data_IF_752984706876
#
_entry.id   IF_752984706876
#
_cell.length_a   1.000
_cell.length_b   1.000
_cell.length_c   1.000
_cell.angle_alpha   90.00
_cell.angle_beta   90.00
_cell.angle_gamma   90.00
#
_symmetry.space_group_name_H-M   'P 1'
#
loop_
_entity.id
_entity.type
_entity.pdbx_description
1 polymer ?
#
# COMPACT_ATOMS: atom_id res chain seq x y z
N UNK A 1 72.06 27.39 -55.71
CA UNK A 1 71.33 26.60 -56.30
C UNK A 1 70.64 25.68 -55.34
N UNK A 2 69.56 25.88 -54.68
CA UNK A 2 68.40 25.14 -54.48
C UNK A 2 68.49 23.61 -53.89
N UNK A 3 67.82 23.21 -52.84
CA UNK A 3 66.22 23.57 -52.38
C UNK A 3 66.68 23.53 -50.60
N UNK A 4 65.70 23.77 -50.36
CA UNK A 4 65.14 23.93 -48.81
C UNK A 4 64.28 23.30 -48.84
N UNK A 5 63.92 22.05 -48.55
CA UNK A 5 62.48 21.05 -48.19
C UNK A 5 62.56 20.82 -46.75
N UNK A 6 61.26 21.55 -46.10
CA UNK A 6 60.61 21.87 -44.98
C UNK A 6 59.61 20.68 -44.28
N UNK A 7 60.20 19.94 -43.32
CA UNK A 7 59.21 19.05 -43.01
C UNK A 7 57.79 19.29 -42.22
N UNK A 8 57.12 19.56 -42.54
CA UNK A 8 55.82 19.88 -41.76
C UNK A 8 55.25 19.00 -40.64
N UNK A 9 55.20 19.27 -38.93
CA UNK A 9 54.69 18.67 -38.43
C UNK A 9 52.93 17.79 -38.24
N UNK A 10 52.84 17.15 -38.20
CA UNK A 10 51.35 16.85 -38.33
C UNK A 10 50.96 16.40 -36.70
N UNK A 11 50.87 17.15 -35.48
CA UNK A 11 50.20 16.48 -34.77
C UNK A 11 48.82 16.57 -35.17
N UNK A 12 48.05 14.93 -34.88
CA UNK A 12 47.30 14.62 -34.95
C UNK A 12 46.42 14.97 -33.76
N UNK A 13 45.98 16.06 -33.18
CA UNK A 13 45.03 16.16 -32.54
C UNK A 13 43.56 15.22 -32.20
N UNK A 14 43.99 14.01 -31.83
CA UNK A 14 42.24 12.97 -32.12
C UNK A 14 41.55 13.84 -30.82
N UNK A 15 40.89 14.99 -31.10
CA UNK A 15 40.11 15.43 -30.27
C UNK A 15 38.75 14.20 -29.65
N UNK A 16 38.62 14.34 -28.40
CA UNK A 16 38.06 13.66 -27.36
C UNK A 16 36.24 13.06 -28.22
N UNK A 17 35.85 12.39 -28.48
CA UNK A 17 34.61 11.49 -28.60
C UNK A 17 34.32 10.87 -27.27
N UNK A 18 34.23 11.57 -26.04
CA UNK A 18 33.95 11.34 -24.83
C UNK A 18 32.31 11.32 -24.84
N UNK A 19 31.81 10.13 -25.34
CA UNK A 19 30.32 10.12 -25.75
C UNK A 19 29.72 9.90 -24.05
N UNK A 20 29.24 10.77 -24.04
CA UNK A 20 28.76 11.14 -22.30
C UNK A 20 27.84 9.92 -22.19
N UNK A 21 28.37 8.99 -21.66
CA UNK A 21 27.47 8.24 -20.74
C UNK A 21 26.76 8.65 -19.65
N UNK A 22 25.30 9.06 -20.23
CA UNK A 22 24.61 9.46 -19.29
C UNK A 22 24.44 8.47 -18.11
N UNK A 23 24.95 8.62 -16.99
CA UNK A 23 24.77 7.46 -15.93
C UNK A 23 23.78 7.30 -15.81
N UNK A 24 22.58 6.68 -16.70
CA UNK A 24 21.08 5.99 -16.05
C UNK A 24 21.31 5.85 -15.13
N UNK A 25 20.10 5.73 -14.14
CA UNK A 25 20.25 5.30 -12.88
C UNK A 25 19.59 3.93 -12.92
N UNK A 26 19.97 2.99 -12.05
CA UNK A 26 19.23 1.58 -12.08
C UNK A 26 18.08 1.16 -12.17
N UNK A 27 18.16 0.53 -13.00
CA UNK A 27 16.93 0.17 -13.80
C UNK A 27 15.88 0.74 -15.04
N UNK A 28 17.34 2.27 -15.13
CA UNK A 28 16.44 2.93 -16.59
C UNK A 28 17.12 2.77 -17.57
N UNK A 29 16.71 2.21 -18.68
CA UNK A 29 16.89 2.25 -19.99
C UNK A 29 16.57 2.99 -20.82
N UNK A 30 16.90 3.30 -22.26
CA UNK A 30 16.16 3.90 -23.14
C UNK A 30 15.04 3.63 -23.34
N UNK A 31 14.56 2.23 -23.21
CA UNK A 31 13.14 1.90 -23.37
C UNK A 31 12.36 1.33 -22.46
N UNK A 32 13.03 1.22 -21.34
CA UNK A 32 12.23 0.19 -19.82
C UNK A 32 12.71 0.81 -18.62
N UNK A 33 11.70 1.00 -18.12
CA UNK A 33 11.72 1.66 -16.20
C UNK A 33 11.50 0.23 -15.89
N UNK A 34 12.59 -0.24 -14.79
CA UNK A 34 11.94 -1.30 -13.75
C UNK A 34 11.81 -1.11 -12.34
N UNK A 35 10.68 -1.43 -12.18
CA UNK A 35 10.52 -1.23 -10.08
C UNK A 35 10.09 -2.01 -9.66
N UNK A 36 10.80 -2.13 -8.42
CA UNK A 36 10.17 -3.82 -7.51
C UNK A 36 9.14 -3.38 -6.56
N UNK A 37 8.44 -4.76 -6.02
CA UNK A 37 7.71 -4.65 -4.41
C UNK A 37 8.12 -5.94 -4.27
N UNK A 38 7.56 -5.77 -3.17
CA UNK A 38 6.96 -7.37 -2.54
C UNK A 38 5.55 -6.88 -1.89
N UNK A 39 4.82 -8.31 -1.87
CA UNK A 39 3.37 -8.39 -1.70
C UNK A 39 2.93 -10.27 -0.90
N UNK A 40 2.57 -10.12 0.17
CA UNK A 40 2.14 -11.39 0.60
C UNK A 40 1.19 -12.22 -0.14
N UNK A 41 1.66 -12.87 -1.38
CA UNK A 41 1.27 -14.00 -2.36
C UNK A 41 1.05 -15.31 -1.64
N UNK A 42 1.58 -15.70 -0.55
CA UNK A 42 0.60 -16.84 0.58
C UNK A 42 0.51 -16.43 1.56
N UNK A 43 0.72 -17.43 2.75
CA UNK A 43 0.43 -17.00 4.14
C UNK A 43 -0.90 -16.31 4.61
N UNK A 44 -1.05 -16.50 5.90
CA UNK A 44 -1.77 -15.52 6.92
C UNK A 44 -2.05 -14.47 6.16
N UNK A 45 -1.71 -13.46 5.42
CA UNK A 45 -2.43 -12.32 4.71
C UNK A 45 -2.21 -11.90 2.91
N UNK A 46 -2.44 -13.30 2.43
CA UNK A 46 -2.88 -13.83 1.28
C UNK A 46 -3.88 -13.00 0.45
N UNK A 47 -4.88 -12.74 1.08
CA UNK A 47 -5.91 -11.73 0.84
C UNK A 47 -5.70 -10.90 0.42
N UNK A 48 -4.36 -9.57 0.66
CA UNK A 48 -3.56 -8.78 0.08
C UNK A 48 -2.99 -8.95 -1.55
N UNK A 49 -2.93 -10.33 -1.66
CA UNK A 49 -1.71 -10.83 -2.53
C UNK A 49 -2.64 -9.94 -3.80
N UNK A 50 -3.37 -9.86 -4.26
CA UNK A 50 -4.45 -8.93 -5.20
C UNK A 50 -3.88 -7.86 -5.57
N UNK A 51 -3.13 -7.78 -4.45
CA UNK A 51 -2.62 -5.45 -4.71
C UNK A 51 -1.73 -5.66 -5.98
N UNK A 52 -0.45 -6.65 -5.71
CA UNK A 52 0.44 -6.69 -7.07
C UNK A 52 -0.16 -6.81 -8.68
N UNK A 53 -0.87 -8.05 -9.21
CA UNK A 53 -1.52 -8.72 -9.82
C UNK A 53 -2.82 -7.22 -10.48
N UNK A 54 -3.11 -6.70 -9.55
CA UNK A 54 -3.75 -5.13 -10.00
C UNK A 54 -3.20 -3.95 -10.22
N UNK A 55 -2.02 -3.80 -9.87
CA UNK A 55 -1.19 -2.98 -10.19
C UNK A 55 -0.39 -3.34 -11.56
N UNK A 56 -0.30 -4.43 -11.59
CA UNK A 56 0.87 -5.01 -13.24
C UNK A 56 -0.76 -5.02 -13.80
N UNK A 57 -1.42 -5.17 -13.92
CA UNK A 57 -2.23 -5.13 -15.10
C UNK A 57 -2.42 -3.69 -15.42
N UNK A 58 -2.73 -2.96 -14.68
CA UNK A 58 -2.29 -1.41 -14.99
C UNK A 58 -1.11 -0.88 -15.54
N UNK A 59 -0.27 -1.50 -15.07
CA UNK A 59 1.41 -0.98 -16.44
C UNK A 59 1.07 -2.08 -17.43
N UNK A 60 0.74 -3.54 -17.45
CA UNK A 60 0.88 -3.52 -18.97
C UNK A 60 0.02 -3.17 -19.76
N UNK A 61 -1.32 -2.41 -19.20
CA UNK A 61 -2.73 -1.50 -20.22
C UNK A 61 -1.75 -0.94 -20.74
N UNK A 62 -0.93 0.54 -19.57
CA UNK A 62 -0.22 1.35 -19.98
C UNK A 62 0.94 1.09 -21.18
N UNK A 63 1.83 0.07 -21.02
CA UNK A 63 2.32 -0.48 -22.06
C UNK A 63 1.78 -0.80 -23.12
N UNK A 64 0.84 -1.61 -23.13
CA UNK A 64 0.10 -1.67 -24.56
C UNK A 64 -0.36 -0.24 -25.23
N UNK A 65 -0.46 0.67 -25.03
CA UNK A 65 -0.91 2.61 -25.19
C UNK A 65 0.70 3.34 -25.55
N UNK A 66 1.62 2.20 -25.83
CA UNK A 66 3.03 3.10 -25.96
C UNK A 66 3.59 3.61 -24.52
N UNK A 67 3.47 3.26 -23.65
CA UNK A 67 4.39 3.24 -22.00
C UNK A 67 3.99 4.76 -21.89
N UNK A 68 5.11 5.30 -20.98
CA UNK A 68 5.59 6.57 -20.17
C UNK A 68 6.68 6.91 -20.50
N UNK A 69 6.53 8.11 -21.37
CA UNK A 69 7.74 8.88 -22.04
C UNK A 69 8.91 8.02 -22.85
N UNK A 70 8.13 7.39 -23.67
CA UNK A 70 9.03 6.43 -24.29
C UNK A 70 9.32 4.60 -24.11
N UNK A 71 8.50 4.57 -22.68
CA UNK A 71 9.02 3.73 -21.84
C UNK A 71 8.12 2.48 -21.31
N UNK A 72 8.68 1.13 -21.75
CA UNK A 72 7.94 0.31 -20.54
C UNK A 72 7.89 0.16 -19.41
N UNK A 73 7.06 -0.19 -18.46
CA UNK A 73 6.94 0.35 -17.34
C UNK A 73 7.00 -1.70 -16.94
N UNK A 74 8.54 -1.92 -16.57
CA UNK A 74 8.14 -3.47 -16.20
C UNK A 74 8.44 -3.96 -14.23
N UNK A 75 7.45 -4.48 -13.96
CA UNK A 75 7.32 -4.49 -12.60
C UNK A 75 7.30 -5.86 -11.57
N UNK A 76 8.27 -5.80 -11.46
CA UNK A 76 8.68 -7.54 -10.32
C UNK A 76 8.45 -7.30 -9.08
N UNK A 77 8.08 -8.39 -8.47
CA UNK A 77 7.00 -8.07 -7.57
C UNK A 77 7.39 -9.91 -6.72
N UNK A 78 8.08 -9.49 -5.56
CA UNK A 78 7.84 -11.12 -4.67
C UNK A 78 7.30 -11.27 -3.87
N UNK A 79 6.93 -12.87 -3.03
CA UNK A 79 6.09 -13.19 -2.87
C UNK A 79 7.11 -12.92 -0.73
N UNK A 80 6.51 -12.34 0.43
CA UNK A 80 7.12 -12.21 1.26
C UNK A 80 6.73 -13.16 2.54
N UNK A 81 5.17 -13.51 2.12
CA UNK A 81 4.58 -13.87 2.98
C UNK A 81 4.09 -13.16 4.56
N UNK A 82 4.00 -12.12 4.13
CA UNK A 82 3.83 -11.15 4.96
C UNK A 82 4.88 -11.16 5.87
N UNK A 83 6.56 -12.08 6.00
CA UNK A 83 7.33 -11.78 6.74
C UNK A 83 8.46 -10.53 7.19
N UNK A 84 8.35 -9.81 7.71
CA UNK A 84 9.75 -9.14 7.50
C UNK A 84 10.99 -9.37 7.59
N UNK A 85 11.49 -10.26 7.71
CA UNK A 85 12.76 -10.72 7.69
C UNK A 85 13.13 -11.13 5.84
N UNK A 86 12.39 -12.05 5.31
CA UNK A 86 12.19 -12.27 4.08
C UNK A 86 12.04 -10.78 3.05
N UNK A 87 11.18 -10.28 3.56
CA UNK A 87 10.99 -8.73 2.50
C UNK A 87 12.18 -7.86 2.56
N UNK A 88 12.99 -8.22 3.58
CA UNK A 88 14.70 -7.34 3.87
C UNK A 88 15.35 -8.01 2.83
N UNK A 89 15.37 -9.35 2.69
CA UNK A 89 16.02 -9.83 1.83
C UNK A 89 15.72 -10.18 0.15
N UNK A 90 14.33 -10.18 -0.08
CA UNK A 90 14.32 -9.73 -1.48
C UNK A 90 13.98 -8.48 -1.90
N UNK A 91 13.83 -7.37 -1.12
CA UNK A 91 14.21 -5.70 -1.24
C UNK A 91 15.86 -5.58 -1.69
N UNK A 92 16.53 -6.53 -0.86
CA UNK A 92 18.21 -6.53 -1.36
C UNK A 92 18.42 -6.98 -2.26
N UNK A 93 17.55 -8.22 -3.11
CA UNK A 93 17.33 -8.42 -4.39
C UNK A 93 17.21 -8.00 -5.22
N UNK A 94 16.30 -7.22 -5.06
CA UNK A 94 15.41 -6.44 -6.04
C UNK A 94 16.12 -5.20 -6.20
N UNK A 95 16.80 -5.09 -5.56
CA UNK A 95 18.01 -2.96 -5.44
C UNK A 95 19.13 -4.00 -6.27
N UNK A 96 19.90 -5.14 -5.13
CA UNK A 96 20.96 -5.19 -5.48
C UNK A 96 21.46 -5.96 -6.64
N UNK A 97 20.68 -6.92 -7.48
CA UNK A 97 20.79 -7.82 -8.24
C UNK A 97 19.82 -7.33 -9.42
N UNK A 98 18.56 -7.29 -9.27
CA UNK A 98 17.71 -7.05 -9.82
C UNK A 98 18.03 -5.74 -10.82
N UNK A 99 18.44 -4.81 -9.55
CA UNK A 99 18.94 -3.06 -10.01
C UNK A 99 17.45 -2.32 -10.23
N UNK A 100 16.31 -2.17 -9.64
CA UNK A 100 15.05 -1.96 -9.65
C UNK A 100 15.31 -0.37 -9.58
N UNK A 101 14.92 0.53 -10.39
CA UNK A 101 14.55 1.90 -10.35
C UNK A 101 14.18 2.49 -8.78
N UNK A 102 13.04 2.13 -8.29
CA UNK A 102 12.35 2.38 -7.13
C UNK A 102 11.37 0.85 -6.86
N UNK A 103 11.47 0.92 -5.68
CA UNK A 103 10.74 -0.32 -4.85
C UNK A 103 9.38 0.72 -4.80
N UNK A 104 8.28 0.19 -5.00
CA UNK A 104 6.38 0.15 -5.24
C UNK A 104 5.91 -0.28 -4.55
N UNK A 105 4.74 -0.22 -4.07
CA UNK A 105 3.16 -0.51 -3.41
C UNK A 105 3.68 -1.90 -2.65
N UNK A 106 4.80 -1.99 -1.96
CA UNK A 106 5.05 -3.01 -1.19
C UNK A 106 3.66 -2.83 0.14
N UNK A 107 3.45 -4.53 0.66
CA UNK A 107 2.22 -4.48 1.38
C UNK A 107 2.85 -4.55 2.92
N UNK A 108 2.28 -4.47 4.00
CA UNK A 108 2.90 -4.25 5.16
C UNK A 108 3.70 -3.60 6.06
N UNK A 109 3.09 -3.24 7.31
CA UNK A 109 3.63 -2.05 8.76
C UNK A 109 5.03 -2.53 8.56
N UNK A 110 5.04 -3.89 9.65
CA UNK A 110 6.46 -4.02 9.83
C UNK A 110 7.83 -4.39 8.83
N UNK A 111 6.75 -5.34 7.42
CA UNK A 111 8.15 -5.48 6.35
C UNK A 111 8.18 -3.78 5.80
N UNK A 112 7.65 -2.90 5.78
CA UNK A 112 8.19 -1.86 5.00
C UNK A 112 8.68 -0.87 6.06
N UNK A 113 8.73 -0.91 7.21
CA UNK A 113 9.73 -0.22 8.47
C UNK A 113 10.77 -1.05 8.44
N UNK A 114 10.91 -2.32 8.11
CA UNK A 114 12.30 -3.22 8.28
C UNK A 114 13.58 -2.91 6.96
N UNK A 115 13.07 -2.60 5.49
CA UNK A 115 13.71 -2.02 4.55
C UNK A 115 13.37 -0.39 4.48
N UNK A 116 13.10 0.03 5.27
CA UNK A 116 13.32 1.45 5.05
C UNK A 116 14.44 2.25 4.84
N UNK A 117 15.53 2.09 6.35
CA UNK A 117 16.50 2.49 6.78
C UNK A 117 17.55 2.33 5.47
N UNK A 118 17.53 0.62 5.24
CA UNK A 118 18.32 0.25 4.16
C UNK A 118 17.74 1.54 2.40
N UNK A 119 16.83 1.69 2.06
CA UNK A 119 16.36 2.04 1.22
C UNK A 119 16.80 3.50 0.78
N UNK A 120 16.53 4.05 2.14
CA UNK A 120 17.03 5.53 2.52
C UNK A 120 18.52 5.78 2.38
N UNK A 121 19.24 5.19 2.76
CA UNK A 121 20.71 4.54 2.97
C UNK A 121 21.06 4.48 1.36
N UNK A 122 20.77 3.40 0.88
CA UNK A 122 20.60 3.55 -0.71
C UNK A 122 20.33 4.67 -1.64
N UNK A 123 19.60 5.90 -1.37
CA UNK A 123 18.57 6.51 -2.11
C UNK A 123 18.46 5.75 -3.52
N UNK A 124 17.02 4.83 -3.38
CA UNK A 124 16.25 4.25 -4.05
C UNK A 124 14.62 5.04 -3.41
N UNK A 125 13.84 5.27 -4.19
CA UNK A 125 12.87 5.35 -3.54
C UNK A 125 11.82 4.05 -3.52
N UNK A 126 11.04 4.24 -2.24
CA UNK A 126 9.95 3.63 -1.66
C UNK A 126 8.94 3.83 -2.01
N UNK A 127 8.11 4.00 -2.54
CA UNK A 127 7.01 5.15 -3.42
C UNK A 127 6.01 4.50 -3.47
N UNK A 128 5.06 5.17 -2.37
CA UNK A 128 3.41 4.98 -2.35
C UNK A 128 3.31 3.38 -1.74
N UNK A 129 3.73 3.39 -0.53
CA UNK A 129 3.93 2.37 0.14
C UNK A 129 2.73 1.70 0.18
N UNK A 130 2.13 0.65 0.16
CA UNK A 130 0.59 0.19 1.15
C UNK A 130 0.35 -0.28 2.34
N UNK A 131 0.69 1.00 3.33
CA UNK A 131 0.64 1.61 4.57
C UNK A 131 0.38 2.85 5.09
N UNK A 132 -0.40 2.38 6.25
CA UNK A 132 -1.08 3.94 6.33
C UNK A 132 -0.13 4.45 7.89
N UNK A 133 0.87 3.78 8.37
CA UNK A 133 1.43 3.90 9.55
C UNK A 133 1.65 5.45 9.83
N UNK A 134 1.60 6.04 10.93
CA UNK A 134 2.59 7.32 10.89
C UNK A 134 4.03 7.14 10.97
N UNK A 135 4.70 6.23 11.54
CA UNK A 135 5.90 6.31 10.74
C UNK A 135 6.49 6.17 9.50
N UNK A 136 5.87 5.40 8.86
CA UNK A 136 5.76 6.12 6.98
C UNK A 136 5.15 7.18 6.96
N UNK A 137 4.03 7.52 6.95
CA UNK A 137 3.49 9.00 6.47
C UNK A 137 4.03 10.11 7.17
N UNK A 138 4.45 10.18 8.22
CA UNK A 138 5.36 11.52 9.10
C UNK A 138 6.81 11.70 9.11
N UNK A 139 7.28 10.99 8.69
CA UNK A 139 9.08 11.01 8.88
C UNK A 139 9.97 10.92 7.65
N UNK A 140 9.24 12.39 6.65
CA UNK A 140 9.80 12.22 5.30
C UNK A 140 11.67 12.97 5.78
N UNK A 141 11.27 14.06 6.76
CA UNK A 141 12.29 14.56 7.25
C UNK A 141 13.71 13.53 7.30
N UNK A 142 13.52 12.50 8.00
CA UNK A 142 14.85 11.48 8.51
C UNK A 142 14.32 10.52 7.26
N UNK A 143 13.24 10.37 6.42
CA UNK A 143 13.13 9.34 5.46
C UNK A 143 12.46 9.60 4.42
N UNK A 144 13.57 10.60 3.56
CA UNK A 144 12.83 11.60 2.43
C UNK A 144 12.98 10.59 0.92
N UNK A 145 13.44 9.57 0.73
CA UNK A 145 13.42 8.28 0.01
C UNK A 145 12.13 7.70 -0.13
N UNK A 146 11.02 8.03 1.36
CA UNK A 146 9.72 6.73 1.60
C UNK A 146 8.85 7.43 1.12
N UNK A 147 7.64 7.11 0.75
CA UNK A 147 6.53 7.78 0.47
C UNK A 147 5.79 6.94 0.90
N UNK A 148 4.48 7.15 1.62
CA UNK A 148 3.09 6.57 1.54
C UNK A 148 2.08 6.65 0.54
N UNK A 149 1.37 5.94 0.56
CA UNK A 149 -0.35 6.04 -0.32
C UNK A 149 -1.37 5.43 0.38
N UNK A 150 -1.43 4.87 1.26
CA UNK A 150 -2.80 4.56 2.14
C UNK A 150 -2.84 5.40 3.38
N UNK A 151 -4.16 5.67 3.46
CA UNK A 151 -4.84 6.49 4.53
C UNK A 151 -4.50 6.24 5.41
N UNK A 152 -4.24 7.41 6.32
CA UNK A 152 -3.66 7.44 7.82
C UNK A 152 -4.44 6.48 8.44
N UNK A 153 -4.06 5.64 9.20
CA UNK A 153 -4.40 4.73 10.39
C UNK A 153 -4.55 5.44 11.29
N UNK A 154 -3.78 6.06 11.82
CA UNK A 154 -4.24 7.24 13.24
C UNK A 154 -5.19 7.67 12.82
N UNK A 155 -5.64 8.65 11.86
CA UNK A 155 -6.60 8.92 10.75
C UNK A 155 -8.11 8.63 11.23
N UNK A 156 -8.19 7.04 10.54
CA UNK A 156 -9.39 5.88 10.47
C UNK A 156 -9.81 5.64 12.30
N UNK A 157 -8.48 6.16 12.65
CA UNK A 157 -9.69 5.58 14.42
C UNK A 157 -9.73 7.21 14.84
N UNK A 158 -8.80 8.04 14.30
CA UNK A 158 -10.03 9.50 14.56
C UNK A 158 -11.27 9.70 14.03
N UNK A 159 -11.41 8.85 12.97
CA UNK A 159 -12.78 9.38 12.43
C UNK A 159 -13.80 8.58 13.18
N UNK A 160 -13.05 6.70 13.52
CA UNK A 160 -14.14 6.45 14.20
C UNK A 160 -14.68 7.18 15.22
N UNK A 161 -13.36 7.60 16.04
CA UNK A 161 -13.85 8.32 17.53
C UNK A 161 -14.83 9.26 17.27
N UNK A 162 -14.51 9.84 16.12
CA UNK A 162 -15.40 11.39 15.83
C UNK A 162 -16.95 10.87 15.38
N UNK A 163 -17.23 9.80 14.80
CA UNK A 163 -18.51 8.93 14.62
C UNK A 163 -19.18 8.35 15.95
N UNK A 164 -18.23 8.12 16.93
CA UNK A 164 -18.97 7.31 18.19
C UNK A 164 -19.30 8.79 19.15
N UNK A 165 -18.64 9.29 19.21
CA UNK A 165 -19.06 10.84 19.92
C UNK A 165 -20.09 11.80 19.17
N UNK A 166 -20.34 11.24 18.02
CA UNK A 166 -21.77 11.93 17.67
C UNK A 166 -22.87 10.68 17.63
N UNK A 167 -23.07 9.29 17.50
CA UNK A 167 -23.87 8.51 17.81
C UNK A 167 -24.07 7.52 18.99
N UNK A 168 -22.75 7.52 19.49
CA UNK A 168 -22.96 6.84 21.10
C UNK A 168 -21.90 7.00 21.85
N UNK A 169 -22.80 8.66 22.53
CA UNK A 169 -21.99 9.49 23.66
C UNK A 169 -21.91 8.64 24.90
N UNK A 170 -22.23 7.64 24.85
CA UNK A 170 -21.91 6.73 26.28
C UNK A 170 -21.70 5.46 26.00
N UNK A 171 -20.43 5.38 24.76
CA UNK A 171 -20.41 3.71 24.63
C UNK A 171 -19.28 3.28 25.69
N UNK A 172 -19.46 1.86 25.95
CA UNK A 172 -18.02 1.16 26.15
C UNK A 172 -17.63 0.74 25.27
N UNK A 173 -16.89 1.01 24.88
CA UNK A 173 -15.65 0.78 23.72
C UNK A 173 -15.20 -0.90 24.23
N UNK A 174 -14.91 -1.41 23.60
CA UNK A 174 -13.51 -2.94 23.71
C UNK A 174 -12.81 -2.92 22.01
N UNK A 175 -11.43 -3.02 22.35
CA UNK A 175 -10.29 -2.37 21.17
C UNK A 175 -9.71 -4.02 20.74
N UNK A 176 -10.13 -5.02 19.64
CA UNK A 176 -9.07 -5.84 19.71
C UNK A 176 -7.92 -5.05 18.59
N UNK A 177 -6.93 -5.33 18.76
CA UNK A 177 -5.65 -4.77 17.44
C UNK A 177 -4.47 -5.55 17.06
N UNK A 178 -4.01 -5.00 16.34
CA UNK A 178 -3.02 -5.81 15.83
C UNK A 178 -1.66 -5.59 16.72
N UNK A 179 -0.85 -5.86 17.31
CA UNK A 179 0.42 -5.59 17.71
C UNK A 179 1.97 -5.09 17.33
N UNK A 180 0.95 -4.00 15.84
CA UNK A 180 2.13 -3.63 15.03
C UNK A 180 1.59 -1.74 14.71
N UNK A 181 2.13 -1.12 14.09
CA UNK A 181 1.92 0.32 14.12
C UNK A 181 0.33 0.34 12.95
N UNK A 182 -0.21 -0.62 12.57
CA UNK A 182 -1.55 -0.66 12.27
C UNK A 182 -2.34 -0.48 13.39
N UNK A 183 -2.44 -1.66 14.35
CA UNK A 183 -3.46 -1.50 15.23
C UNK A 183 -3.35 -0.25 16.47
N UNK A 184 -1.81 -0.12 16.52
CA UNK A 184 -1.30 0.93 17.83
C UNK A 184 -1.62 2.30 17.26
N UNK A 185 -1.59 2.63 16.44
CA UNK A 185 -1.76 4.07 15.66
C UNK A 185 -3.66 4.35 15.46
N UNK A 186 -4.56 3.28 15.04
CA UNK A 186 -5.65 3.20 14.96
C UNK A 186 -6.32 3.35 16.41
N UNK A 187 -5.76 2.61 17.45
CA UNK A 187 -5.90 2.88 18.70
C UNK A 187 -5.71 4.14 19.40
N UNK A 188 -4.56 4.81 18.73
CA UNK A 188 -4.46 6.04 19.34
C UNK A 188 -5.30 7.24 19.23
N UNK A 189 -5.44 7.36 17.62
CA UNK A 189 -6.46 8.01 17.22
C UNK A 189 -7.99 8.12 17.43
N UNK A 190 -8.45 6.73 17.90
CA UNK A 190 -9.56 6.40 18.63
C UNK A 190 -9.87 6.96 20.17
N UNK A 191 -8.31 6.84 20.81
CA UNK A 191 -8.49 7.30 21.70
C UNK A 191 -8.40 8.87 22.09
N UNK A 192 -7.72 9.52 21.22
CA UNK A 192 -7.60 10.89 21.24
C UNK A 192 -8.68 11.73 20.66
N UNK A 193 -9.27 11.15 19.80
CA UNK A 193 -10.78 11.80 19.32
C UNK A 193 -12.32 11.27 20.43
N UNK A 194 -11.72 10.77 21.07
CA UNK A 194 -13.13 10.14 22.27
C UNK A 194 -12.93 10.91 23.93
N UNK A 195 -11.67 11.33 24.02
CA UNK A 195 -10.56 11.84 25.46
C UNK A 195 -11.85 13.06 25.83
N UNK A 196 -12.58 12.62 26.91
CA UNK A 196 -13.29 14.16 27.11
C UNK A 196 -15.07 14.20 26.89
N UNK A 197 -14.87 13.21 26.14
CA UNK A 197 -16.19 13.13 25.42
C UNK A 197 -17.65 12.19 25.28
N UNK A 198 -17.49 11.42 26.17
CA UNK A 198 -18.00 10.39 26.45
C UNK A 198 -18.28 9.18 26.29
N UNK A 199 -17.85 8.67 25.26
CA UNK A 199 -17.59 7.21 25.24
C UNK A 199 -15.97 6.86 25.65
N UNK A 200 -15.60 5.18 26.22
CA UNK A 200 -14.96 5.14 26.97
C UNK A 200 -14.10 3.81 26.74
N UNK A 201 -13.37 3.32 26.24
CA UNK A 201 -12.24 2.58 26.34
C UNK A 201 -12.17 2.05 27.55
N UNK A 202 -13.04 0.73 27.71
CA UNK A 202 -13.18 -0.50 29.11
C UNK A 202 -12.41 -1.22 29.13
N UNK A 203 -11.72 -1.90 27.53
CA UNK A 203 -10.85 -2.72 27.28
C UNK A 203 -10.32 -2.84 25.69
N UNK A 204 -8.90 -3.13 26.06
CA UNK A 204 -8.39 -3.49 24.59
C UNK A 204 -7.40 -4.83 24.78
N UNK A 205 -7.24 -5.67 23.70
CA UNK A 205 -6.77 -6.38 23.65
C UNK A 205 -5.78 -6.62 22.44
N UNK A 206 -3.85 -6.75 22.69
CA UNK A 206 -3.60 -7.12 21.42
C UNK A 206 -3.17 -8.37 20.88
N UNK A 207 -3.27 -8.65 19.83
CA UNK A 207 -2.73 -9.86 19.16
C UNK A 207 -1.21 -9.53 18.07
N UNK A 208 -0.53 -10.84 17.97
CA UNK A 208 0.59 -10.90 16.95
C UNK A 208 -0.17 -11.55 15.61
N UNK A 209 0.86 -10.77 14.69
CA UNK A 209 0.01 -11.37 13.56
C UNK A 209 0.79 -12.82 13.41
N UNK A 210 1.75 -13.27 13.59
CA UNK A 210 1.95 -14.68 13.52
C UNK A 210 1.01 -15.58 14.66
N UNK A 211 0.16 -15.08 15.55
CA UNK A 211 -0.52 -15.83 16.23
C UNK A 211 -1.56 -16.64 15.00
N UNK A 212 -2.14 -17.76 16.23
CA UNK A 212 -2.87 -18.60 15.55
C UNK A 212 -4.53 -18.38 15.21
N UNK A 213 -4.88 -17.68 16.53
CA UNK A 213 -6.46 -17.27 16.62
C UNK A 213 -6.17 -16.19 17.39
N UNK A 214 -7.67 -15.28 17.95
CA UNK A 214 -7.74 -14.40 18.87
C UNK A 214 -8.67 -14.86 19.64
N UNK A 215 -9.21 -16.13 20.14
CA UNK A 215 -10.67 -16.19 20.59
C UNK A 215 -10.56 -15.69 21.84
N UNK A 216 -9.24 -15.92 22.95
CA UNK A 216 -9.41 -15.26 23.87
C UNK A 216 -9.56 -13.84 24.02
N UNK A 217 -8.83 -13.52 23.76
CA UNK A 217 -8.84 -11.98 23.40
C UNK A 217 -10.33 -11.47 23.52
N UNK A 218 -11.14 -11.94 22.72
CA UNK A 218 -12.37 -11.63 22.48
C UNK A 218 -12.98 -11.69 23.67
N UNK A 219 -12.90 -12.97 24.27
CA UNK A 219 -13.83 -13.11 25.61
C UNK A 219 -13.34 -12.29 26.67
N UNK A 220 -11.86 -11.95 26.69
CA UNK A 220 -11.71 -11.29 27.65
C UNK A 220 -12.28 -9.55 27.57
N UNK A 221 -12.01 -9.44 25.91
CA UNK A 221 -13.33 -8.17 25.71
C UNK A 221 -14.15 -8.14 25.95
N UNK A 222 -15.03 -9.40 25.70
CA UNK A 222 -16.84 -9.26 26.10
C UNK A 222 -16.73 -9.22 27.61
N UNK A 223 -15.65 -9.65 28.51
CA UNK A 223 -15.99 -9.79 30.11
C UNK A 223 -16.12 -8.41 30.30
N UNK A 224 -15.42 -7.74 29.51
CA UNK A 224 -15.61 -6.11 30.24
C UNK A 224 -16.62 -5.62 30.15
N UNK A 225 -17.95 -5.84 29.68
CA UNK A 225 -19.31 -5.50 29.30
C UNK A 225 -19.34 -4.16 28.45
N UNK A 226 -18.52 -4.43 26.97
CA UNK A 226 -18.68 -3.54 26.40
C UNK A 226 -19.85 -3.84 25.54
N UNK A 227 -20.19 -2.81 24.89
CA UNK A 227 -21.39 -2.82 23.80
C UNK A 227 -21.40 -2.22 22.23
N UNK A 228 -19.99 -1.93 22.60
CA UNK A 228 -19.01 -1.53 20.92
C UNK A 228 -18.47 -1.83 20.69
N UNK A 229 -17.67 -2.78 20.21
CA UNK A 229 -16.17 -3.94 19.57
C UNK A 229 -15.62 -2.72 18.68
N UNK A 230 -14.44 -2.03 17.91
CA UNK A 230 -13.08 -1.88 17.11
C UNK A 230 -12.31 -3.11 16.89
N UNK A 231 -12.65 -3.52 15.90
CA UNK A 231 -11.30 -4.88 15.19
C UNK A 231 -10.48 -4.15 14.50
N UNK A 232 -9.51 -3.73 14.90
CA UNK A 232 -8.37 -2.97 14.65
C UNK A 232 -7.67 -4.43 14.04
N UNK A 233 -7.86 -5.17 12.83
CA UNK A 233 -7.32 -6.56 12.33
C UNK A 233 -7.54 -6.47 11.28
N UNK A 234 -6.53 -7.31 10.59
CA UNK A 234 -6.27 -7.85 9.29
C UNK A 234 -7.13 -9.18 8.96
N UNK A 235 -7.36 -9.41 7.49
CA UNK A 235 -8.81 -9.44 7.05
C UNK A 235 -8.58 -11.30 7.69
N UNK A 236 -7.86 -12.11 8.29
CA UNK A 236 -7.96 -13.69 8.56
C UNK A 236 -8.53 -13.59 10.16
N UNK A 237 -7.62 -12.50 11.01
CA UNK A 237 -8.01 -12.05 12.26
C UNK A 237 -9.36 -11.33 12.48
N UNK A 238 -9.65 -10.65 11.83
CA UNK A 238 -11.30 -9.97 11.35
C UNK A 238 -12.09 -10.99 11.67
N UNK A 239 -11.93 -12.06 10.72
CA UNK A 239 -13.12 -13.12 10.86
C UNK A 239 -12.83 -13.81 11.95
N UNK A 240 -11.55 -14.22 12.29
CA UNK A 240 -11.93 -15.13 13.66
C UNK A 240 -12.38 -14.61 14.71
N UNK A 241 -11.81 -12.93 14.85
CA UNK A 241 -12.57 -11.98 15.99
C UNK A 241 -13.56 -11.82 15.88
N UNK A 242 -14.41 -12.15 14.55
CA UNK A 242 -16.25 -12.10 14.46
C UNK A 242 -16.53 -13.03 14.66
N UNK A 243 -16.26 -14.23 14.51
CA UNK A 243 -16.81 -15.41 14.34
C UNK A 243 -16.78 -16.15 16.15
N UNK A 244 -15.78 -15.63 16.99
CA UNK A 244 -15.53 -15.70 18.07
C UNK A 244 -16.53 -15.08 19.36
N UNK A 245 -16.85 -13.58 18.68
CA UNK A 245 -18.08 -13.18 18.90
C UNK A 245 -19.25 -13.05 18.74
N UNK A 246 -19.56 -13.55 17.52
CA UNK A 246 -20.45 -14.66 17.47
C UNK A 246 -20.88 -15.79 18.04
N UNK A 247 -19.83 -16.14 18.45
CA UNK A 247 -20.15 -17.79 19.13
C UNK A 247 -19.97 -17.59 20.75
N UNK A 248 -19.89 -16.51 21.52
CA UNK A 248 -20.27 -16.18 22.35
C UNK A 248 -21.44 -15.18 22.54
N UNK A 249 -22.42 -14.93 21.56
CA UNK A 249 -23.22 -14.53 21.72
C UNK A 249 -23.50 -13.02 22.39
N UNK A 250 -22.03 -12.65 22.08
CA UNK A 250 -21.70 -10.82 22.03
C UNK A 250 -22.79 -9.98 21.11
N UNK A 251 -23.11 -9.31 21.55
CA UNK A 251 -24.15 -8.50 20.09
C UNK A 251 -23.59 -6.35 20.56
N UNK A 252 -22.04 -6.81 19.86
CA UNK A 252 -21.76 -5.28 20.25
C UNK A 252 -22.08 -4.23 18.85
N UNK A 253 -21.93 -3.16 19.08
CA UNK A 253 -22.21 -1.80 17.48
C UNK A 253 -20.33 -2.38 17.26
N UNK A 254 -20.62 -2.79 16.07
CA UNK A 254 -19.19 -3.24 15.35
C UNK A 254 -18.18 -1.87 14.28
N UNK A 255 -17.22 -1.77 14.75
CA UNK A 255 -16.25 -0.75 13.71
C UNK A 255 -15.04 -1.69 13.51
N UNK A 256 -14.83 -1.76 12.29
CA UNK A 256 -14.29 -2.95 11.50
C UNK A 256 -13.24 -2.17 10.63
N UNK A 257 -11.82 -2.30 10.53
CA UNK A 257 -10.60 -1.60 9.91
C UNK A 257 -10.78 -1.70 8.30
N UNK A 258 -10.74 -0.71 7.63
CA UNK A 258 -10.74 -0.39 6.36
C UNK A 258 -10.19 -0.91 5.05
N UNK A 259 -8.87 -1.57 6.14
CA UNK A 259 -8.09 -3.08 5.14
C UNK A 259 -9.03 -4.45 5.26
N UNK A 260 -10.53 -4.62 6.04
CA UNK A 260 -10.56 -5.49 6.16
C UNK A 260 -12.39 -6.00 5.40
N UNK A 261 -12.32 -4.62 4.91
CA UNK A 261 -13.74 -4.68 4.52
C UNK A 261 -13.92 -4.90 2.73
N UNK A 262 -12.60 -5.67 2.42
CA UNK A 262 -12.58 -6.03 0.76
C UNK A 262 -14.93 -7.15 0.68
N UNK A 263 -14.96 -6.59 -0.27
CA UNK A 263 -16.19 -7.38 -0.75
C UNK A 263 -16.56 -9.16 -0.12
N UNK A 264 -15.43 -9.91 -0.48
CA UNK A 264 -15.54 -11.25 -0.78
C UNK A 264 -14.94 -11.55 1.22
N UNK A 265 -14.28 -10.83 1.33
CA UNK A 265 -13.90 -11.11 3.21
C UNK A 265 -15.51 -10.42 3.90
N UNK A 266 -15.78 -9.68 3.32
CA UNK A 266 -17.38 -9.09 4.24
C UNK A 266 -18.48 -10.36 3.89
N UNK A 267 -18.43 -10.83 2.96
CA UNK A 267 -18.79 -12.32 2.72
C UNK A 267 -18.77 -13.23 3.21
N UNK A 268 -17.83 -13.51 3.32
CA UNK A 268 -17.42 -14.71 4.87
C UNK A 268 -18.11 -14.11 5.99
N UNK A 269 -18.03 -12.71 6.22
CA UNK A 269 -18.27 -12.54 7.81
C UNK A 269 -19.73 -12.73 7.78
N UNK A 270 -20.22 -12.25 6.59
CA UNK A 270 -21.85 -12.28 6.83
C UNK A 270 -22.43 -13.83 6.53
N UNK A 271 -21.71 -14.58 6.14
CA UNK A 271 -22.12 -16.34 6.46
C UNK A 271 -21.68 -16.88 7.38
N UNK A 272 -20.69 -15.95 8.45
CA UNK A 272 -20.38 -16.78 9.69
C UNK A 272 -21.31 -15.82 10.80
N UNK A 273 -21.88 -14.82 10.59
CA UNK A 273 -22.03 -13.43 11.50
C UNK A 273 -22.91 -12.84 10.84
N UNK A 274 -24.51 -13.13 10.53
CA UNK A 274 -24.90 -12.11 9.90
C UNK A 274 -25.76 -11.05 10.26
N UNK A 275 -26.12 -11.03 12.04
CA UNK A 275 -26.37 -10.19 12.88
C UNK A 275 -25.71 -9.14 12.67
N UNK A 276 -24.26 -9.55 13.47
CA UNK A 276 -22.91 -9.16 13.48
C UNK A 276 -22.54 -7.79 12.54
N UNK A 277 -22.72 -8.33 11.30
CA UNK A 277 -22.46 -7.48 9.67
C UNK A 277 -23.59 -6.74 9.85
N UNK A 278 -24.93 -6.63 10.27
CA UNK A 278 -25.90 -5.79 9.98
C UNK A 278 -25.39 -4.80 10.64
N UNK A 279 -25.59 -3.01 9.93
CA UNK A 279 -24.76 -2.33 10.98
C UNK A 279 -23.69 -2.02 11.20
N UNK A 280 -22.57 -3.03 11.04
CA UNK A 280 -21.16 -2.56 11.22
C UNK A 280 -20.79 -1.67 10.58
N UNK A 281 -19.90 -0.77 11.10
CA UNK A 281 -19.37 0.57 10.87
C UNK A 281 -17.96 -0.02 9.91
N UNK A 282 -17.39 1.24 8.80
CA UNK A 282 -16.07 1.41 8.57
C UNK A 282 -16.21 2.48 7.61
N UNK A 283 -14.81 2.78 7.09
CA UNK A 283 -14.08 3.73 6.44
C UNK A 283 -13.82 3.13 5.11
N UNK A 284 -14.42 3.57 3.80
CA UNK A 284 -14.26 3.69 2.82
C UNK A 284 -13.21 4.48 2.06
N UNK A 285 -11.97 4.16 1.68
CA UNK A 285 -10.76 5.00 1.61
C UNK A 285 -10.73 4.64 -0.07
N UNK A 286 -11.09 3.82 -1.06
CA UNK A 286 -11.20 3.38 -2.47
C UNK A 286 -12.54 3.16 -2.47
N UNK A 287 -13.08 3.81 -3.83
CA UNK A 287 -14.18 2.82 -4.97
C UNK A 287 -14.60 1.15 -4.34
N UNK A 288 -15.71 0.76 -4.04
CA UNK A 288 -15.71 -0.31 -4.72
C UNK A 288 -16.07 -0.77 -5.30
N UNK A 289 -15.43 -1.06 -6.31
CA UNK A 289 -15.97 -1.98 -7.45
C UNK A 289 -17.45 -2.19 -7.67
N UNK A 290 -17.98 -2.68 -6.29
CA UNK A 290 -19.20 -3.80 -6.82
C UNK A 290 -20.23 -2.98 -6.05
N UNK A 291 -20.23 -1.52 -5.34
CA UNK A 291 -21.10 -0.80 -5.02
C UNK A 291 -21.75 -0.34 -6.30
N UNK A 292 -23.58 -0.39 -6.17
CA UNK A 292 -24.15 0.15 -6.76
C UNK A 292 -24.05 2.08 -7.09
N UNK A 293 -23.05 2.06 -6.30
CA UNK A 293 -23.20 3.92 -6.49
C UNK A 293 -22.01 4.42 -7.94
N UNK A 294 -21.17 3.15 -7.70
CA UNK A 294 -20.11 3.48 -8.60
C UNK A 294 -20.09 2.82 -10.15
N UNK A 295 -21.62 2.63 -10.28
CA UNK A 295 -21.80 1.68 -11.57
C UNK A 295 -21.60 2.02 -12.66
N UNK A 296 -22.01 3.51 -12.77
CA UNK A 296 -21.92 4.33 -13.98
C UNK A 296 -20.64 5.04 -13.93
N UNK A 297 -19.74 4.69 -13.25
CA UNK A 297 -17.98 5.47 -12.92
C UNK A 297 -17.16 5.27 -13.97
N UNK A 298 -16.75 6.40 -14.72
CA UNK A 298 -15.66 5.05 -16.11
C UNK A 298 -14.63 4.96 -15.59
N UNK A 299 -13.96 5.30 -14.48
CA UNK A 299 -12.47 4.51 -14.00
C UNK A 299 -13.14 3.23 -13.31
N UNK A 300 -14.30 2.86 -12.39
CA UNK A 300 -14.75 1.48 -12.52
C UNK A 300 -14.59 0.66 -13.54
N UNK A 301 -15.47 1.56 -14.83
CA UNK A 301 -15.68 1.05 -16.13
C UNK A 301 -14.16 0.68 -17.03
N UNK A 302 -13.44 1.17 -16.81
CA UNK A 302 -12.02 1.12 -17.56
C UNK A 302 -11.13 -0.08 -16.55
N UNK A 303 -11.32 -0.29 -15.31
CA UNK A 303 -11.03 -1.14 -14.11
C UNK A 303 -11.04 -2.08 -14.61
N UNK A 304 -12.56 -2.34 -14.63
CA UNK A 304 -12.99 -3.52 -15.29
C UNK A 304 -12.55 -4.06 -16.75
N UNK A 305 -12.71 -3.51 -17.48
CA UNK A 305 -11.56 -3.86 -19.02
C UNK A 305 -10.38 -4.07 -18.64
N UNK A 306 -9.68 -2.92 -17.93
CA UNK A 306 -8.04 -3.85 -17.78
C UNK A 306 -7.83 -4.96 -17.25
N UNK A 307 -8.77 -5.28 -15.97
CA UNK A 307 -8.18 -6.40 -15.37
C UNK A 307 -8.84 -7.60 -16.16
N UNK A 308 -9.99 -7.86 -16.85
CA UNK A 308 -10.40 -8.65 -17.84
C UNK A 308 -9.38 -9.02 -19.08
N UNK A 309 -8.43 -7.97 -19.55
CA UNK A 309 -8.12 -8.03 -20.74
C UNK A 309 -6.44 -8.74 -20.31
N UNK A 310 -5.64 -7.81 -19.17
CA UNK A 310 -4.42 -8.11 -18.22
C UNK A 310 -4.37 -9.08 -17.04
N UNK A 311 -5.22 -9.24 -16.22
CA UNK A 311 -5.10 -10.51 -15.38
C UNK A 311 -6.29 -10.89 -15.38
N UNK A 312 -6.46 -12.09 -16.47
CA UNK A 312 -7.94 -12.89 -16.20
C UNK A 312 -8.16 -13.85 -15.23
N UNK A 313 -6.71 -14.04 -14.69
CA UNK A 313 -7.25 -14.91 -13.01
C UNK A 313 -7.70 -14.03 -12.13
N UNK A 314 -7.30 -12.59 -11.84
CA UNK A 314 -8.16 -11.41 -11.02
C UNK A 314 -9.36 -11.59 -11.16
N UNK A 315 -10.46 -11.16 -9.93
CA UNK A 315 -11.60 -10.78 -9.57
C UNK A 315 -12.24 -9.55 -10.16
N UNK A 316 -12.55 -8.60 -11.05
CA UNK A 316 -12.52 -7.64 -11.45
C UNK A 316 -13.63 -7.06 -10.29
N UNK A 317 -14.10 -7.54 -9.09
CA UNK A 317 -15.15 -7.63 -8.18
C UNK A 317 -13.76 -6.79 -6.78
N UNK A 318 -12.66 -7.76 -6.69
CA UNK A 318 -12.11 -7.27 -5.39
C UNK A 318 -11.58 -5.91 -5.42
N UNK A 319 -11.84 -5.44 -4.34
CA UNK A 319 -11.23 -4.12 -3.97
C UNK A 319 -9.95 -3.81 -3.79
N UNK A 320 -8.92 -5.01 -3.49
CA UNK A 320 -7.17 -4.69 -3.46
C UNK A 320 -6.91 -5.35 -4.78
N UNK A 321 -7.70 -5.30 -5.94
CA UNK A 321 -6.72 -5.30 -7.09
C UNK A 321 -6.75 -3.96 -7.59
N UNK A 322 -8.13 -3.14 -7.08
CA UNK A 322 -8.82 -1.86 -7.25
C UNK A 322 -7.54 -0.71 -6.81
N UNK A 323 -7.24 -0.90 -5.61
CA UNK A 323 -6.42 0.17 -4.88
C UNK A 323 -5.21 -0.40 -5.69
N UNK A 324 -4.89 -1.72 -6.11
CA UNK A 324 -3.29 -1.72 -6.32
C UNK A 324 -3.19 -1.02 -7.46
N UNK A 325 -4.27 -1.09 -8.63
CA UNK A 325 -4.78 -0.04 -10.06
C UNK A 325 -4.65 1.39 -9.65
N UNK A 326 -5.31 1.68 -8.53
CA UNK A 326 -5.13 3.16 -8.34
C UNK A 326 -3.87 3.32 -8.12
N UNK A 327 -2.84 2.71 -7.06
CA UNK A 327 -1.80 3.20 -6.60
C UNK A 327 -0.90 3.31 -8.00
N UNK A 328 -0.99 2.23 -8.70
CA UNK A 328 -0.02 2.35 -10.24
C UNK A 328 -0.33 3.15 -10.89
N UNK A 329 -1.79 3.93 -11.43
CA UNK A 329 -2.07 4.87 -11.65
C UNK A 329 -1.29 6.08 -11.27
N UNK A 330 -1.15 6.26 -9.73
CA UNK A 330 -0.30 7.20 -9.04
C UNK A 330 1.28 7.44 -9.68
N UNK A 331 1.66 5.97 -9.54
CA UNK A 331 3.13 6.15 -10.10
C UNK A 331 3.53 6.17 -11.79
N UNK A 332 2.48 6.02 -12.44
CA UNK A 332 2.29 6.51 -14.38
C UNK A 332 2.56 7.83 -14.50
N UNK A 333 1.56 8.51 -13.26
CA UNK A 333 1.41 9.67 -13.44
C UNK A 333 2.78 10.34 -13.00
N UNK A 334 3.60 9.89 -12.12
CA UNK A 334 4.72 10.07 -11.34
C UNK A 334 5.83 9.80 -12.73
N UNK A 335 5.79 8.85 -13.00
CA UNK A 335 6.85 8.69 -14.36
C UNK A 335 6.68 9.96 -15.28
N UNK A 336 5.38 10.00 -15.37
CA UNK A 336 4.88 10.94 -16.36
C UNK A 336 5.76 12.43 -16.07
N UNK A 337 5.20 12.64 -14.90
CA UNK A 337 5.82 14.06 -14.52
C UNK A 337 7.59 14.28 -14.51
N UNK A 338 7.83 13.56 -13.83
CA UNK A 338 9.42 13.21 -13.72
C UNK A 338 10.23 13.39 -15.46
N UNK A 339 9.72 13.04 -16.28
CA UNK A 339 9.83 13.55 -17.54
C UNK A 339 10.65 12.05 -18.09
N UNK A 340 11.63 12.48 -19.23
CA UNK A 340 12.22 11.33 -20.33
C UNK A 340 13.58 11.25 -19.71
N UNK A 341 14.19 12.56 -19.11
CA UNK A 341 15.65 12.33 -18.14
C UNK A 341 15.44 11.86 -16.78
N UNK A 342 15.02 10.50 -17.27
CA UNK A 342 14.47 9.76 -15.39
C UNK A 342 15.85 9.52 -14.49
N UNK A 343 15.42 10.35 -13.27
CA UNK A 343 16.33 10.04 -12.41
C UNK A 343 16.00 9.81 -10.86
N UNK A 344 15.95 8.97 -10.23
CA UNK A 344 15.38 8.39 -8.60
C UNK A 344 15.31 10.09 -8.03
N UNK A 345 15.74 10.72 -7.91
CA UNK A 345 15.41 12.13 -6.98
C UNK A 345 14.47 13.16 -7.93
N UNK A 346 14.82 12.67 -9.29
CA UNK A 346 13.49 13.56 -10.39
C UNK A 346 12.40 12.75 -10.13
N UNK A 347 12.09 11.59 -9.79
CA UNK A 347 11.13 10.70 -9.66
C UNK A 347 10.34 10.96 -8.43
N UNK A 348 11.32 11.45 -7.53
CA UNK A 348 10.61 11.42 -6.00
C UNK A 348 10.08 13.24 -5.95
N UNK A 349 10.82 14.11 -6.74
CA UNK A 349 10.47 15.30 -6.33
C UNK A 349 9.58 15.45 -6.99
N UNK A 350 8.84 14.23 -8.40
CA UNK A 350 7.92 14.28 -9.09
C UNK A 350 6.52 13.85 -8.07
N UNK A 351 6.98 13.02 -7.43
CA UNK A 351 6.24 12.16 -6.42
C UNK A 351 5.65 13.39 -4.99
N UNK A 352 6.47 13.99 -5.09
CA UNK A 352 6.43 15.26 -3.87
C UNK A 352 5.25 16.11 -4.67
N UNK A 353 5.66 16.61 -5.47
CA UNK A 353 4.68 17.24 -6.29
C UNK A 353 3.56 16.79 -7.13
N UNK A 354 2.87 15.96 -7.12
CA UNK A 354 1.65 15.34 -7.97
C UNK A 354 0.67 16.21 -7.56
N UNK A 355 -0.20 16.75 -8.48
CA UNK A 355 -0.95 17.51 -8.32
C UNK A 355 -2.29 16.93 -9.66
N UNK A 356 -2.59 15.44 -9.57
CA UNK A 356 -3.73 15.60 -10.37
C UNK A 356 -5.14 14.80 -9.53
N UNK A 357 -6.07 15.38 -10.24
CA UNK A 357 -7.57 15.48 -10.04
C UNK A 357 -7.85 14.13 -10.80
N UNK A 358 -7.03 13.73 -11.76
CA UNK A 358 -7.68 12.37 -12.41
C UNK A 358 -7.49 11.14 -11.53
N UNK A 359 -7.30 10.67 -10.80
CA UNK A 359 -6.86 9.52 -10.29
C UNK A 359 -8.30 8.82 -9.58
N UNK A 360 -8.74 7.87 -10.49
CA UNK A 360 -9.79 7.16 -10.70
C UNK A 360 -10.63 6.59 -9.26
#
# INVERSE_FOLDING_TARGET
MRRVVALAALVLLLAGSAGAQSISDPGVTATTVLVGGTVPLTGQAAAFGTVAPGAKAYFEYVNAHGGVNGRKIGYLYFDDAYDPAQTVQLTRKLVEQDRVFAIFGSVGTANNLAIRDYLNAQEVPQLFVADGSQQIGRSSARYPWTMGFLMSYRGEGDVYGKNLVQTRPHARVAVLYENTDLGRDMLTGLTRAIAGKGPRIVARESYEFTGSDVSSQIAQLKASGADTLMLFATPKFFIQALVATHKLGWQPQLYVASVSIEPGIMAIARYNAPALTKGALSIAFVKNPNDPIWAKDRAVALYRTIMRHYDRSGRPSDVYNWYGMTVAWTMVETLRKAGRKLTRAGLLRAAQHLNTSRNP
#
